data_IF_532382465505
#
_entry.id   IF_532382465505
#
_cell.length_a   1.000
_cell.length_b   1.000
_cell.length_c   1.000
_cell.angle_alpha   90.00
_cell.angle_beta   90.00
_cell.angle_gamma   90.00
#
_symmetry.space_group_name_H-M   'P 1'
#
loop_
_entity.id
_entity.type
_entity.pdbx_description
1 polymer ?
#
# COMPACT_ATOMS: atom_id res chain seq x y z
N UNK A 1 -33.98 0.98 -10.09
CA UNK A 1 -32.73 0.88 -11.82
C UNK A 1 -33.38 -0.60 -12.20
N UNK A 2 -33.51 -0.21 -13.59
CA UNK A 2 -34.29 -1.99 -14.28
C UNK A 2 -33.08 -2.98 -14.24
N UNK A 3 -33.51 -4.17 -14.61
CA UNK A 3 -32.88 -5.00 -13.91
C UNK A 3 -32.02 -5.66 -14.80
N UNK A 4 -31.87 -5.68 -16.11
CA UNK A 4 -31.40 -5.47 -17.54
C UNK A 4 -29.82 -4.83 -17.11
N UNK A 5 -29.63 -3.58 -16.97
CA UNK A 5 -28.62 -2.80 -16.64
C UNK A 5 -28.31 -2.72 -15.44
N UNK A 6 -28.90 -3.83 -14.11
CA UNK A 6 -28.18 -4.30 -12.98
C UNK A 6 -27.29 -5.58 -13.46
N UNK A 7 -28.20 -6.16 -14.27
CA UNK A 7 -26.97 -7.44 -14.35
C UNK A 7 -26.09 -7.06 -15.11
N UNK A 8 -26.00 -6.14 -16.23
CA UNK A 8 -24.86 -5.85 -17.38
C UNK A 8 -24.01 -4.83 -16.06
N UNK A 9 -24.06 -4.36 -15.46
CA UNK A 9 -23.27 -3.91 -14.28
C UNK A 9 -22.85 -4.42 -13.45
N UNK A 10 -23.12 -5.85 -12.79
CA UNK A 10 -22.97 -6.74 -12.28
C UNK A 10 -21.93 -7.80 -12.76
N UNK A 11 -22.18 -8.18 -13.87
CA UNK A 11 -21.32 -8.91 -14.75
C UNK A 11 -20.11 -7.95 -15.23
N UNK A 12 -19.95 -6.29 -15.38
CA UNK A 12 -19.74 -5.90 -16.07
C UNK A 12 -18.27 -5.63 -14.58
N UNK A 13 -18.34 -5.29 -13.56
CA UNK A 13 -17.85 -5.15 -12.30
C UNK A 13 -17.37 -6.87 -11.92
N UNK A 14 -18.21 -7.17 -12.38
CA UNK A 14 -17.53 -8.72 -11.61
C UNK A 14 -16.39 -9.09 -12.51
N UNK A 15 -16.80 -9.34 -13.57
CA UNK A 15 -15.23 -9.45 -14.50
C UNK A 15 -14.24 -8.20 -14.45
N UNK A 16 -14.14 -7.09 -13.90
CA UNK A 16 -12.83 -5.98 -13.72
C UNK A 16 -12.51 -6.62 -12.24
N UNK A 17 -13.63 -7.49 -11.56
CA UNK A 17 -13.47 -7.52 -10.39
C UNK A 17 -12.35 -8.23 -10.70
N UNK A 18 -12.61 -9.50 -11.17
CA UNK A 18 -12.03 -11.18 -11.51
C UNK A 18 -10.48 -10.73 -12.31
N UNK A 19 -10.41 -9.94 -12.99
CA UNK A 19 -9.40 -9.38 -13.81
C UNK A 19 -8.77 -8.80 -12.68
N UNK A 20 -8.41 -7.67 -11.80
CA UNK A 20 -7.97 -7.25 -10.84
C UNK A 20 -7.98 -7.59 -9.52
N UNK A 21 -8.22 -9.35 -9.17
CA UNK A 21 -7.94 -10.09 -8.25
C UNK A 21 -7.39 -11.30 -8.69
N UNK A 22 -6.40 -11.66 -9.91
CA UNK A 22 -6.37 -12.64 -10.62
C UNK A 22 -4.85 -12.87 -10.21
N UNK A 23 -4.09 -12.18 -9.22
CA UNK A 23 -3.08 -12.47 -8.58
C UNK A 23 -2.49 -11.04 -7.24
N UNK A 24 -2.85 -11.97 -6.20
CA UNK A 24 -2.12 -11.33 -4.83
C UNK A 24 -1.08 -10.62 -4.82
N UNK A 25 0.19 -12.15 -5.41
CA UNK A 25 1.37 -11.77 -5.55
C UNK A 25 1.91 -10.47 -6.97
N UNK A 26 1.36 -10.06 -7.90
CA UNK A 26 1.73 -9.11 -8.78
C UNK A 26 0.67 -8.04 -8.44
N UNK A 27 -0.35 -8.22 -7.43
CA UNK A 27 -0.91 -6.57 -7.18
C UNK A 27 0.11 -5.96 -5.86
N UNK A 28 0.38 -6.77 -4.87
CA UNK A 28 1.44 -6.96 -3.68
C UNK A 28 3.02 -6.53 -4.60
N UNK A 29 3.47 -6.98 -5.88
CA UNK A 29 4.60 -6.55 -6.20
C UNK A 29 4.37 -5.50 -7.14
N UNK A 30 3.52 -4.84 -7.65
CA UNK A 30 2.93 -3.73 -7.88
C UNK A 30 2.75 -2.40 -6.72
N UNK A 31 1.95 -2.83 -5.92
CA UNK A 31 2.19 -1.84 -4.70
C UNK A 31 3.44 -1.66 -3.90
N UNK A 32 4.54 -2.30 -4.07
CA UNK A 32 5.71 -2.53 -3.57
C UNK A 32 6.57 -1.89 -4.65
N UNK A 33 6.56 -2.14 -5.61
CA UNK A 33 7.15 -1.56 -6.87
C UNK A 33 6.71 0.22 -6.88
N UNK A 34 5.43 0.10 -7.02
CA UNK A 34 5.22 2.33 -7.02
C UNK A 34 5.75 2.64 -5.96
N UNK A 35 5.59 1.77 -4.97
CA UNK A 35 5.99 2.76 -3.40
C UNK A 35 7.44 2.63 -3.78
N UNK A 36 8.22 1.89 -3.54
CA UNK A 36 9.90 2.11 -4.26
C UNK A 36 10.44 3.03 -5.42
N UNK A 37 9.57 3.10 -6.58
CA UNK A 37 9.52 4.25 -7.57
C UNK A 37 10.00 5.59 -7.60
N UNK A 38 8.82 5.64 -6.69
CA UNK A 38 8.38 7.56 -6.26
C UNK A 38 9.69 7.63 -5.17
N UNK A 39 10.30 6.72 -4.40
CA UNK A 39 11.04 7.06 -3.14
C UNK A 39 11.95 6.87 -4.13
N UNK A 40 13.17 6.77 -5.56
CA UNK A 40 14.49 6.80 -5.79
C UNK A 40 14.15 8.64 -5.72
N UNK A 41 15.55 8.87 -5.63
CA UNK A 41 15.41 10.42 -5.55
C UNK A 41 15.56 11.09 -6.60
N UNK A 42 15.52 10.34 -8.00
CA UNK A 42 15.18 11.55 -8.90
C UNK A 42 13.82 11.24 -9.19
N UNK A 43 12.93 10.67 -8.84
CA UNK A 43 11.35 10.01 -8.94
C UNK A 43 10.96 11.24 -8.33
N UNK A 44 11.31 11.28 -7.08
CA UNK A 44 10.48 12.45 -5.30
C UNK A 44 11.22 13.89 -5.69
N UNK A 45 12.41 14.40 -6.35
CA UNK A 45 12.91 15.02 -6.70
C UNK A 45 11.74 15.98 -7.60
N UNK A 46 11.68 14.70 -8.85
CA UNK A 46 10.30 15.23 -9.88
C UNK A 46 9.35 15.14 -9.42
N UNK A 47 8.69 14.98 -8.69
CA UNK A 47 7.82 14.73 -8.15
C UNK A 47 6.90 15.77 -7.21
N UNK A 48 8.09 16.34 -6.78
CA UNK A 48 8.28 17.45 -6.00
C UNK A 48 8.74 19.05 -6.73
N UNK A 49 9.34 19.17 -7.29
CA UNK A 49 9.10 20.25 -8.76
C UNK A 49 8.20 20.29 -9.34
N UNK A 50 7.39 18.93 -9.77
CA UNK A 50 6.22 19.46 -10.72
C UNK A 50 5.05 19.17 -10.19
N UNK A 51 3.67 20.25 -10.07
CA UNK A 51 2.93 19.62 -9.84
C UNK A 51 1.74 18.30 -9.93
N UNK A 52 1.94 18.31 -11.97
CA UNK A 52 1.27 16.78 -12.45
C UNK A 52 1.73 16.08 -12.15
N UNK A 53 3.45 15.69 -11.94
CA UNK A 53 4.27 14.88 -11.42
C UNK A 53 3.70 14.12 -9.82
N UNK A 54 3.38 14.81 -8.82
CA UNK A 54 3.18 15.19 -7.80
C UNK A 54 1.74 14.14 -8.00
N UNK A 55 1.20 14.87 -8.81
CA UNK A 55 -0.78 14.02 -8.80
C UNK A 55 -0.60 12.75 -9.40
N UNK A 56 0.05 12.56 -10.47
CA UNK A 56 0.64 10.71 -11.03
C UNK A 56 1.11 10.31 -9.97
N UNK A 57 1.58 10.68 -8.99
CA UNK A 57 2.46 9.59 -7.88
C UNK A 57 1.71 9.58 -6.70
N UNK A 58 0.89 10.29 -6.26
CA UNK A 58 -0.35 9.74 -5.89
C UNK A 58 -1.72 9.10 -6.00
N UNK A 59 -2.01 9.08 -7.38
CA UNK A 59 -2.90 8.64 -8.49
C UNK A 59 -2.27 7.17 -8.53
N UNK A 60 -1.14 6.93 -8.53
CA UNK A 60 -0.27 6.09 -8.71
C UNK A 60 -0.40 4.56 -7.16
N UNK A 61 -0.10 5.27 -6.26
CA UNK A 61 -0.40 5.32 -4.91
C UNK A 61 -1.70 4.65 -4.54
N UNK A 62 -2.92 5.60 -5.25
CA UNK A 62 -4.13 5.13 -5.08
C UNK A 62 -4.77 3.78 -5.95
N UNK A 63 -4.33 4.01 -7.13
CA UNK A 63 -4.37 2.50 -7.95
C UNK A 63 -3.84 1.47 -7.46
N UNK A 64 -2.71 1.28 -7.28
CA UNK A 64 -1.78 0.22 -6.44
C UNK A 64 -2.24 -0.05 -5.34
N UNK A 65 -2.79 0.95 -4.62
CA UNK A 65 -3.53 0.63 -2.96
C UNK A 65 -4.49 -0.22 -3.23
N UNK A 66 -5.74 0.40 -4.06
CA UNK A 66 -6.89 -0.53 -4.05
C UNK A 66 -6.95 -1.48 -5.03
N UNK A 67 -5.73 -1.52 -5.94
CA UNK A 67 -5.82 -3.24 -6.45
C UNK A 67 -5.27 -4.14 -4.85
N UNK A 68 -4.31 -3.88 -4.66
CA UNK A 68 -3.82 -4.30 -3.74
C UNK A 68 -4.78 -4.88 -2.83
N UNK A 69 -5.73 -3.84 -1.79
CA UNK A 69 -6.60 -4.24 -1.20
C UNK A 69 -7.98 -5.09 -1.69
N UNK A 70 -8.05 -4.74 -2.76
CA UNK A 70 -9.04 -5.47 -3.55
C UNK A 70 -8.94 -6.98 -3.71
N UNK A 71 -7.50 -7.36 -4.28
CA UNK A 71 -6.81 -8.63 -4.62
C UNK A 71 -6.96 -9.48 -2.84
N UNK A 72 -6.82 -8.55 -1.92
CA UNK A 72 -6.58 -9.03 -0.37
C UNK A 72 -7.86 -9.48 -0.27
N UNK A 73 -8.55 -8.34 -0.31
CA UNK A 73 -10.53 -8.91 0.19
C UNK A 73 -11.01 -10.03 -0.75
N UNK A 74 -10.71 -10.76 -1.69
CA UNK A 74 -11.00 -11.20 -2.81
C UNK A 74 -10.27 -12.36 -1.81
N UNK A 75 -8.65 -13.13 -1.76
CA UNK A 75 -8.22 -14.43 -1.16
C UNK A 75 -8.62 -14.45 0.38
N UNK A 76 -9.20 -13.49 0.97
CA UNK A 76 -9.67 -13.54 2.11
C UNK A 76 -10.85 -14.37 2.63
N UNK A 77 -11.78 -14.32 1.16
CA UNK A 77 -12.97 -14.73 0.88
C UNK A 77 -12.61 -16.61 0.44
N UNK A 78 -11.72 -17.09 -0.62
CA UNK A 78 -11.17 -18.09 -0.30
C UNK A 78 -11.36 -19.20 1.39
N UNK A 79 -11.43 -20.58 1.13
CA UNK A 79 -11.81 -21.08 2.58
C UNK A 79 -10.45 -21.45 2.69
N UNK A 80 -9.34 -22.13 2.05
CA UNK A 80 -8.32 -23.28 2.75
C UNK A 80 -7.26 -22.60 2.40
N UNK A 81 -6.80 -21.83 1.36
CA UNK A 81 -5.58 -21.02 1.29
C UNK A 81 -4.98 -19.77 1.53
N UNK A 82 -6.23 -19.03 1.26
CA UNK A 82 -6.21 -17.34 0.92
C UNK A 82 -5.84 -16.72 2.11
N UNK A 83 -5.67 -16.98 3.27
CA UNK A 83 -5.73 -16.54 4.50
C UNK A 83 -4.08 -16.37 4.95
N UNK A 84 -2.95 -17.42 4.53
CA UNK A 84 -1.90 -17.54 4.60
C UNK A 84 -1.06 -16.57 3.56
N UNK A 85 -1.52 -16.16 2.53
CA UNK A 85 -1.06 -15.89 1.15
C UNK A 85 -1.55 -14.30 1.59
N UNK A 86 -1.82 -14.09 2.51
CA UNK A 86 -2.82 -12.48 2.64
C UNK A 86 -2.17 -11.82 3.60
N UNK A 87 -1.47 -13.31 4.16
CA UNK A 87 -1.30 -12.10 5.49
C UNK A 87 0.58 -12.16 5.45
N UNK A 88 0.90 -12.62 4.30
CA UNK A 88 2.52 -12.90 3.66
C UNK A 88 2.37 -11.89 3.03
N UNK A 89 1.22 -11.72 2.56
CA UNK A 89 1.19 -10.28 1.40
C UNK A 89 1.27 -9.08 1.81
N UNK A 90 0.35 -9.00 3.59
CA UNK A 90 0.52 -7.61 4.10
C UNK A 90 1.72 -7.56 5.17
N UNK A 91 2.34 -8.47 5.35
CA UNK A 91 3.96 -8.44 5.79
C UNK A 91 4.68 -8.10 4.54
N UNK A 92 4.97 -8.42 3.87
CA UNK A 92 6.11 -7.83 2.48
C UNK A 92 5.65 -6.32 2.47
N UNK A 93 4.38 -6.12 2.28
CA UNK A 93 3.99 -4.60 2.01
C UNK A 93 4.87 -3.52 3.32
N UNK A 94 4.09 -4.26 4.41
CA UNK A 94 4.51 -3.47 5.29
C UNK A 94 6.29 -3.46 5.84
N UNK A 95 6.73 -4.48 5.36
CA UNK A 95 8.58 -4.82 5.80
C UNK A 95 9.05 -3.83 5.02
N UNK A 96 8.58 -3.53 3.12
CA UNK A 96 9.36 -2.73 2.35
C UNK A 96 9.12 -1.24 2.56
N UNK A 97 7.97 -0.93 3.60
CA UNK A 97 7.71 0.35 3.67
C UNK A 97 8.51 0.61 4.69
N UNK A 98 8.48 -0.10 5.93
CA UNK A 98 8.74 0.36 7.22
C UNK A 98 10.75 0.41 7.11
N UNK A 99 11.37 -0.41 5.90
CA UNK A 99 12.45 -0.28 6.26
C UNK A 99 13.00 1.33 5.31
N UNK A 100 12.05 0.97 4.32
CA UNK A 100 11.92 2.87 3.67
C UNK A 100 11.81 3.46 4.57
N UNK A 101 10.98 3.34 5.47
CA UNK A 101 10.41 4.86 6.48
C UNK A 101 11.89 4.43 7.47
N UNK A 102 12.80 3.49 8.18
CA UNK A 102 13.56 3.19 8.86
C UNK A 102 14.96 4.16 8.62
N UNK A 103 14.65 4.11 7.33
CA UNK A 103 16.13 4.57 6.04
C UNK A 103 16.24 5.93 6.48
N UNK A 104 14.87 6.40 6.54
CA UNK A 104 14.89 8.08 6.04
C UNK A 104 14.95 8.48 7.24
N UNK A 105 14.01 7.70 8.60
CA UNK A 105 14.34 8.22 9.76
C UNK A 105 15.28 8.54 10.82
N UNK A 106 16.51 7.38 10.70
CA UNK A 106 17.64 7.35 10.91
C UNK A 106 19.00 7.49 10.40
N UNK A 107 18.66 8.36 9.04
CA UNK A 107 19.62 8.71 8.18
C UNK A 107 20.13 9.90 8.63
N UNK A 108 21.45 9.72 8.77
CA UNK A 108 22.61 11.30 9.13
C UNK A 108 22.87 12.00 8.42
N UNK A 109 22.36 11.69 7.29
CA UNK A 109 22.53 12.70 5.57
C UNK A 109 21.12 12.49 5.11
N UNK A 110 21.27 14.12 4.15
CA UNK A 110 20.30 13.95 3.69
C UNK A 110 20.19 13.40 2.44
N UNK A 111 19.59 12.47 2.06
CA UNK A 111 19.43 11.38 1.03
C UNK A 111 19.04 11.94 0.07
N UNK A 112 17.89 13.08 0.15
CA UNK A 112 16.89 13.84 -1.08
C UNK A 112 17.52 15.33 -0.86
N UNK A 113 18.16 15.20 -2.45
CA UNK A 113 18.89 17.12 -2.49
C UNK A 113 17.45 17.64 -2.46
N UNK A 114 16.78 17.60 -2.64
CA UNK A 114 15.44 18.11 -2.34
C UNK A 114 14.85 19.19 -1.48
N UNK A 115 15.36 18.10 0.06
CA UNK A 115 15.28 19.03 1.16
C UNK A 115 15.83 20.05 1.02
N UNK A 116 17.00 19.99 0.70
CA UNK A 116 18.52 21.08 1.18
C UNK A 116 17.77 22.60 0.65
N UNK A 117 17.07 22.75 -0.62
CA UNK A 117 16.28 23.87 -0.58
C UNK A 117 14.84 24.17 -0.87
N UNK A 118 14.10 22.90 -0.48
CA UNK A 118 12.89 23.35 0.58
C UNK A 118 12.33 23.41 1.55
N UNK A 119 13.12 22.63 2.56
CA UNK A 119 13.18 22.72 3.35
C UNK A 119 13.08 23.74 4.04
N UNK A 120 14.66 24.93 4.54
CA UNK A 120 15.23 26.31 4.62
C UNK A 120 13.65 27.25 4.10
N UNK A 121 12.92 26.96 3.13
CA UNK A 121 11.46 28.16 2.57
C UNK A 121 10.86 27.89 3.98
N UNK A 122 10.97 26.28 4.70
CA UNK A 122 9.95 26.20 5.88
C UNK A 122 10.35 26.47 7.05
N UNK A 123 11.65 27.22 6.92
CA UNK A 123 12.28 27.47 8.42
C UNK A 123 12.77 25.60 9.08
N UNK A 124 12.65 25.16 8.54
CA UNK A 124 13.29 23.41 8.66
C UNK A 124 14.84 23.51 8.19
N UNK A 125 15.59 22.60 9.17
CA UNK A 125 16.66 21.95 8.65
C UNK A 125 16.59 20.73 8.05
N UNK A 126 17.28 20.62 6.66
CA UNK A 126 17.16 19.45 5.73
C UNK A 126 16.98 18.20 5.98
N UNK A 127 17.65 17.91 7.58
CA UNK A 127 17.59 16.98 7.92
C UNK A 127 16.93 16.24 8.80
N UNK A 128 16.11 17.28 9.17
CA UNK A 128 15.09 17.07 10.55
C UNK A 128 13.70 16.67 9.26
N UNK A 129 13.50 17.62 8.29
CA UNK A 129 12.59 17.34 7.53
C UNK A 129 12.40 16.16 7.01
N UNK A 130 13.88 15.45 6.51
CA UNK A 130 13.67 14.22 5.73
C UNK A 130 13.53 13.14 6.95
N UNK A 131 13.87 13.24 8.08
CA UNK A 131 13.27 12.53 9.03
C UNK A 131 11.82 12.54 9.85
N UNK A 132 11.83 13.49 9.60
CA UNK A 132 10.09 13.89 9.67
C UNK A 132 8.88 13.11 8.65
N UNK A 133 9.70 13.54 7.58
CA UNK A 133 8.60 12.71 6.57
C UNK A 133 8.94 10.78 6.30
N UNK A 134 10.08 10.68 6.57
CA UNK A 134 10.67 9.07 7.18
C UNK A 134 9.28 9.06 8.14
N UNK A 135 9.61 9.22 9.31
CA UNK A 135 8.50 9.20 10.76
C UNK A 135 6.62 9.18 10.14
N UNK A 136 6.63 9.69 9.60
CA UNK A 136 5.32 10.18 9.14
C UNK A 136 5.05 9.19 7.92
N UNK A 137 5.75 8.95 6.92
CA UNK A 137 5.40 8.21 5.84
C UNK A 137 4.94 6.84 6.43
N UNK A 138 6.08 6.11 7.74
CA UNK A 138 4.90 4.70 7.88
C UNK A 138 4.71 4.48 9.18
N UNK A 139 4.89 4.90 9.75
CA UNK A 139 4.09 5.09 11.49
C UNK A 139 2.42 4.89 11.37
N UNK A 140 2.04 6.47 10.81
CA UNK A 140 0.71 6.35 10.45
C UNK A 140 -0.12 5.28 9.72
N UNK A 141 1.29 4.83 8.51
CA UNK A 141 0.25 3.82 7.63
C UNK A 141 0.61 2.52 8.23
N UNK A 142 1.37 2.07 8.84
CA UNK A 142 1.10 0.77 9.78
C UNK A 142 -0.35 0.97 10.21
N UNK A 143 -0.71 1.53 10.45
CA UNK A 143 -2.60 1.69 11.38
C UNK A 143 -3.53 0.56 10.29
N UNK A 144 -3.78 0.70 9.31
CA UNK A 144 -4.46 0.59 8.51
C UNK A 144 -3.64 -0.90 7.77
N UNK A 145 -2.65 -1.36 8.06
CA UNK A 145 -2.23 -2.79 7.66
C UNK A 145 -2.44 -3.57 9.29
N UNK A 146 -1.98 -2.91 10.19
CA UNK A 146 -2.06 -3.58 11.57
C UNK A 146 -3.66 -4.27 11.82
N UNK A 147 -4.60 -2.79 11.96
CA UNK A 147 -6.31 -3.46 11.80
C UNK A 147 -6.78 -4.87 10.73
N UNK A 148 -6.34 -4.23 9.25
CA UNK A 148 -5.97 -5.49 8.09
C UNK A 148 -5.55 -7.22 8.84
N UNK A 149 -4.38 -7.09 9.34
CA UNK A 149 -3.90 -7.52 9.82
C UNK A 149 -4.49 -8.74 11.00
N UNK A 150 -5.30 -8.00 12.04
CA UNK A 150 -5.83 -8.61 13.04
C UNK A 150 -7.29 -9.05 12.48
N UNK A 151 -7.71 -8.53 11.22
CA UNK A 151 -9.34 -8.88 11.28
C UNK A 151 -9.14 -10.19 10.81
N UNK A 152 -7.92 -10.29 9.69
CA UNK A 152 -7.37 -11.58 9.15
C UNK A 152 -7.43 -12.70 10.04
N UNK A 153 -6.35 -12.28 11.11
CA UNK A 153 -6.13 -12.99 11.89
C UNK A 153 -7.28 -13.86 12.63
N UNK A 154 -8.38 -13.25 13.08
CA UNK A 154 -9.98 -12.74 14.10
C UNK A 154 -10.85 -13.96 12.73
N UNK A 155 -10.49 -14.13 11.65
CA UNK A 155 -11.41 -14.80 10.65
C UNK A 155 -10.71 -16.02 10.59
N UNK A 156 -9.21 -16.44 10.81
CA UNK A 156 -8.59 -17.33 10.43
C UNK A 156 -9.00 -17.98 11.43
N UNK A 157 -8.89 -17.60 13.17
CA UNK A 157 -9.19 -18.42 14.12
C UNK A 157 -10.29 -19.20 14.28
N UNK A 158 -11.54 -18.02 13.61
CA UNK A 158 -13.13 -18.65 13.62
C UNK A 158 -13.04 -19.88 12.52
N UNK A 159 -12.04 -19.84 11.87
CA UNK A 159 -12.34 -21.06 10.81
C UNK A 159 -11.78 -22.26 11.49
N UNK A 160 -10.68 -22.03 11.91
CA UNK A 160 -9.80 -23.07 12.46
C UNK A 160 -10.92 -23.87 13.70
N UNK A 161 -11.41 -23.01 14.55
CA UNK A 161 -12.45 -23.57 15.74
C UNK A 161 -13.51 -24.58 14.65
N UNK A 162 -14.23 -23.58 14.21
CA UNK A 162 -15.26 -24.00 13.13
C UNK A 162 -14.60 -26.07 12.66
N UNK A 163 -13.62 -26.08 12.35
CA UNK A 163 -13.36 -27.26 11.68
C UNK A 163 -12.53 -28.47 13.21
N UNK A 164 -12.57 -27.62 14.05
CA UNK A 164 -12.11 -28.33 15.36
C UNK A 164 -13.34 -29.20 16.06
N UNK A 165 -14.27 -28.78 15.75
CA UNK A 165 -16.26 -28.80 16.20
C UNK A 165 -16.83 -29.32 15.53
N UNK A 166 -16.24 -29.70 13.48
CA UNK A 166 -17.27 -30.34 13.01
C UNK A 166 -16.58 -31.86 12.66
#
# INVERSE_FOLDING_TARGET
>A
LPARLSARLHRATARLQALATGGLGTATAAHVGVMLAWHLPVATTAALQNEAVHWVMHASFLLAGLWFWAALLHRIREPETGVGAALVAIIAVMMAMGFLGALLTFSRRVLYAVYGWRAPELGLDPLVDQQLAGLVMWVPACLPYIVGGLVLARLWLRRAERRATG
#
